data_IF_063564759012
#
_entry.id   IF_063564759012
#
_cell.length_a   1.000
_cell.length_b   1.000
_cell.length_c   1.000
_cell.angle_alpha   90.00
_cell.angle_beta   90.00
_cell.angle_gamma   90.00
#
_symmetry.space_group_name_H-M   'P 1'
#
loop_
_entity.id
_entity.type
_entity.pdbx_description
1 polymer ?
#
# COMPACT_ATOMS: atom_id res chain seq x y z
N UNK A 1 -38.53 7.21 14.44
CA UNK A 1 -37.82 8.02 14.44
C UNK A 1 -36.54 7.13 13.13
N UNK A 2 -36.70 7.87 11.85
CA UNK A 2 -35.81 6.62 10.77
C UNK A 2 -34.47 6.83 11.13
N UNK A 3 -33.52 6.28 11.29
CA UNK A 3 -32.29 6.50 11.39
C UNK A 3 -31.69 6.76 10.05
N UNK A 4 -31.83 8.10 9.59
CA UNK A 4 -31.27 8.27 8.47
C UNK A 4 -29.69 8.08 8.56
N UNK A 5 -28.94 6.76 8.05
CA UNK A 5 -27.31 6.43 8.35
C UNK A 5 -26.95 7.19 6.76
N UNK A 6 -26.65 8.12 6.89
CA UNK A 6 -25.73 9.10 5.96
C UNK A 6 -25.00 8.04 5.34
N UNK A 7 -24.88 7.75 4.36
CA UNK A 7 -23.93 6.39 3.83
C UNK A 7 -22.98 7.41 2.37
N UNK A 8 -21.99 7.33 2.91
CA UNK A 8 -20.92 7.96 1.16
C UNK A 8 -20.64 6.82 0.24
N UNK A 9 -20.88 7.32 -0.85
CA UNK A 9 -20.32 6.19 -1.87
C UNK A 9 -19.70 7.15 -3.19
N UNK A 10 -18.34 6.67 -3.41
CA UNK A 10 -17.45 6.99 -4.63
C UNK A 10 -17.15 5.82 -5.28
N UNK A 11 -16.87 6.04 -6.74
CA UNK A 11 -16.49 5.00 -7.65
C UNK A 11 -15.73 5.47 -8.51
N UNK A 12 -15.24 4.94 -9.21
CA UNK A 12 -13.85 4.96 -10.23
C UNK A 12 -13.19 4.43 -11.32
N UNK A 13 -13.16 4.60 -12.34
CA UNK A 13 -13.04 4.05 -13.44
C UNK A 13 -11.29 4.26 -13.59
N UNK A 14 -10.86 2.62 -13.68
CA UNK A 14 -9.31 3.04 -14.21
C UNK A 14 -8.87 2.18 -15.52
N UNK A 15 -8.03 2.14 -16.14
CA UNK A 15 -7.33 1.97 -17.62
C UNK A 15 -6.29 0.51 -16.96
N UNK A 16 -6.84 -0.21 -15.93
CA UNK A 16 -5.50 -0.64 -16.08
C UNK A 16 -6.92 -2.39 -15.07
N UNK A 17 -5.95 -3.77 -15.32
CA UNK A 17 -6.54 -4.84 -14.93
C UNK A 17 -7.63 -5.00 -13.50
N UNK A 18 -8.50 -5.27 -13.20
CA UNK A 18 -9.04 -5.67 -11.87
C UNK A 18 -7.96 -6.02 -11.13
N UNK A 19 -7.43 -7.20 -11.17
CA UNK A 19 -6.13 -7.97 -10.59
C UNK A 19 -4.88 -6.77 -9.75
N UNK A 20 -4.50 -5.76 -11.06
CA UNK A 20 -3.87 -4.56 -10.55
C UNK A 20 -4.18 -3.69 -9.90
N UNK A 21 -5.51 -3.49 -10.14
CA UNK A 21 -6.52 -2.22 -9.12
C UNK A 21 -6.45 -3.07 -7.32
N UNK A 22 -7.02 -4.82 -7.51
CA UNK A 22 -6.98 -5.13 -6.51
C UNK A 22 -5.58 -5.14 -5.37
N UNK A 23 -4.66 -5.28 -6.32
CA UNK A 23 -3.11 -5.62 -5.76
C UNK A 23 -3.05 -4.52 -5.39
N UNK A 24 -2.68 -2.68 -5.86
CA UNK A 24 -2.44 -1.79 -5.29
C UNK A 24 -3.10 -1.26 -4.24
N UNK A 25 -4.59 -1.59 -4.30
CA UNK A 25 -5.64 -1.69 -2.33
C UNK A 25 -5.07 -2.34 -1.49
N UNK A 26 -4.47 -3.83 -1.95
CA UNK A 26 -4.69 -4.77 -0.91
C UNK A 26 -3.11 -4.85 -0.31
N UNK A 27 -1.94 -4.69 -1.26
CA UNK A 27 -0.79 -5.22 -1.18
C UNK A 27 -0.01 -3.84 -0.16
N UNK A 28 0.54 -4.38 0.86
CA UNK A 28 1.25 -2.96 1.75
C UNK A 28 2.40 -2.21 1.01
N UNK A 29 3.13 -3.05 0.04
CA UNK A 29 4.04 -2.10 -0.47
C UNK A 29 3.32 -1.05 -1.56
N UNK A 30 2.81 -1.36 -2.09
CA UNK A 30 1.72 -0.70 -3.59
C UNK A 30 0.65 0.40 -2.48
N UNK A 31 0.29 -0.08 -1.12
CA UNK A 31 -0.67 0.60 -0.68
C UNK A 31 0.13 1.94 0.03
N UNK A 32 1.59 1.94 0.48
CA UNK A 32 2.26 3.06 1.06
C UNK A 32 2.69 4.01 0.14
N UNK A 33 2.63 3.05 -1.46
CA UNK A 33 3.38 4.81 -2.52
C UNK A 33 2.12 5.60 -3.00
N UNK A 34 0.78 5.04 -2.60
CA UNK A 34 -0.33 6.01 -3.29
C UNK A 34 -1.12 6.38 -2.79
N UNK A 35 -1.36 5.81 -1.23
CA UNK A 35 -2.58 6.02 -0.38
C UNK A 35 -1.86 6.73 0.49
N UNK A 36 -1.95 8.67 0.52
CA UNK A 36 -1.49 9.58 1.31
C UNK A 36 -2.46 10.43 1.76
N UNK A 37 -3.52 10.01 2.21
CA UNK A 37 -4.80 10.92 3.03
C UNK A 37 -4.07 12.04 3.93
N UNK A 38 -4.86 13.19 3.64
CA UNK A 38 -4.32 14.67 4.43
C UNK A 38 -2.60 14.84 3.93
N UNK A 39 -2.25 14.01 3.03
CA UNK A 39 -0.79 14.52 3.11
C UNK A 39 0.21 13.63 3.59
N UNK A 40 -0.14 12.52 4.57
CA UNK A 40 0.29 11.81 5.05
C UNK A 40 1.09 10.65 5.09
N UNK A 41 2.02 10.21 4.99
CA UNK A 41 2.83 8.90 4.44
C UNK A 41 2.30 7.43 5.57
N UNK A 42 2.13 6.39 5.11
CA UNK A 42 1.94 5.15 5.49
C UNK A 42 3.63 4.90 6.11
N UNK A 43 3.39 4.31 6.96
CA UNK A 43 4.92 3.51 7.43
C UNK A 43 4.57 2.01 7.95
N UNK A 44 3.08 2.45 8.62
CA UNK A 44 3.09 0.35 8.96
C UNK A 44 1.82 -0.13 8.02
N UNK A 45 1.28 -0.80 7.36
CA UNK A 45 0.65 -1.77 6.67
C UNK A 45 0.10 -2.81 7.04
N UNK A 46 -0.62 -3.41 7.46
CA UNK A 46 -1.49 -4.89 7.96
C UNK A 46 -2.70 -5.28 7.22
N UNK A 47 -2.63 -6.04 6.29
CA UNK A 47 -3.72 -6.21 5.38
C UNK A 47 -4.11 -8.00 5.46
N UNK A 48 -4.81 -8.88 6.61
CA UNK A 48 -4.66 -10.06 6.47
C UNK A 48 -6.35 -10.09 5.96
N UNK A 49 -6.09 -10.34 4.51
CA UNK A 49 -6.88 -10.48 3.86
C UNK A 49 -7.67 -12.31 3.92
N UNK A 50 -8.74 -11.76 4.80
CA UNK A 50 -9.68 -13.29 5.35
C UNK A 50 -10.72 -12.57 6.18
N UNK A 51 -11.70 -13.15 6.25
CA UNK A 51 -12.74 -12.72 7.27
C UNK A 51 -12.17 -13.26 8.40
N UNK A 52 -12.81 -12.09 9.56
CA UNK A 52 -11.74 -12.28 10.99
C UNK A 52 -10.47 -11.46 10.77
N UNK A 53 -9.99 -11.78 9.90
CA UNK A 53 -8.44 -10.65 9.24
C UNK A 53 -7.99 -9.55 9.73
N UNK A 54 -7.47 -9.25 10.31
CA UNK A 54 -7.05 -7.68 10.45
C UNK A 54 -6.57 -6.81 9.64
N UNK A 55 -7.29 -5.98 9.85
CA UNK A 55 -6.71 -4.10 8.76
C UNK A 55 -5.73 -3.00 10.10
N UNK A 56 -4.81 -3.05 9.63
CA UNK A 56 -4.20 -1.85 10.85
C UNK A 56 -3.31 -0.72 9.73
N UNK A 57 -3.27 0.27 9.27
CA UNK A 57 -3.03 1.32 8.81
C UNK A 57 -2.15 2.41 9.79
N UNK A 58 -0.80 2.16 9.83
CA UNK A 58 -0.53 3.57 10.54
C UNK A 58 0.24 4.80 10.43
N UNK A 59 0.33 5.89 10.19
CA UNK A 59 0.56 6.81 9.42
C UNK A 59 1.79 7.35 10.01
N UNK A 60 2.71 8.54 9.43
CA UNK A 60 4.14 9.09 9.91
C UNK A 60 3.55 9.86 11.31
N UNK A 61 4.59 9.85 12.34
CA UNK A 61 4.51 10.58 13.29
C UNK A 61 3.50 9.98 14.03
N UNK A 62 2.70 8.59 14.27
CA UNK A 62 1.70 7.98 14.27
C UNK A 62 -0.30 8.86 15.09
N UNK A 63 -0.07 10.39 14.08
CA UNK A 63 -0.52 11.20 14.10
C UNK A 63 -2.04 10.39 13.19
N UNK A 64 -2.17 9.23 12.66
CA UNK A 64 -3.60 8.70 12.28
C UNK A 64 -2.96 7.19 13.03
N UNK A 65 -3.98 6.59 13.24
CA UNK A 65 -3.90 4.95 12.83
C UNK A 65 -5.08 4.50 12.94
N UNK A 66 -5.48 3.67 11.63
CA UNK A 66 -7.02 3.09 11.33
C UNK A 66 -6.57 1.54 11.85
N UNK A 67 -7.24 1.11 12.32
CA UNK A 67 -7.64 -0.48 12.37
C UNK A 67 -9.05 -0.92 12.06
N UNK A 68 -8.79 -2.27 12.22
CA UNK A 68 -10.24 -2.55 11.88
C UNK A 68 -10.41 -4.40 11.20
N UNK A 69 -11.33 -5.04 11.05
CA UNK A 69 -11.42 -6.32 10.87
C UNK A 69 -12.19 -6.53 9.46
N UNK A 70 -11.58 -7.80 8.79
CA UNK A 70 -12.31 -7.73 7.52
C UNK A 70 -13.93 -8.74 7.89
N UNK A 71 -14.81 -8.76 7.49
CA UNK A 71 -16.19 -8.87 8.11
C UNK A 71 -16.34 -9.77 6.50
N UNK A 72 -15.93 -9.40 5.46
CA UNK A 72 -16.38 -10.21 4.19
C UNK A 72 -15.64 -10.42 3.33
N UNK A 73 -14.96 -11.55 2.67
CA UNK A 73 -14.21 -11.47 1.82
C UNK A 73 -14.52 -12.17 0.43
N UNK A 74 -14.75 -11.51 -0.51
CA UNK A 74 -15.21 -12.76 -2.06
C UNK A 74 -14.20 -12.63 -2.84
N UNK A 75 -13.10 -13.62 -2.86
CA UNK A 75 -12.13 -13.63 -4.07
C UNK A 75 -11.29 -11.87 -4.16
N UNK A 76 -11.29 -11.41 -5.45
CA UNK A 76 -11.25 -9.92 -5.67
C UNK A 76 -12.42 -9.36 -6.15
N UNK A 77 -13.29 -9.49 -5.67
CA UNK A 77 -14.68 -8.55 -6.24
C UNK A 77 -15.10 -8.20 -4.69
N UNK A 78 -14.79 -8.40 -3.46
CA UNK A 78 -15.80 -7.30 -2.59
C UNK A 78 -14.97 -7.63 -1.76
N UNK A 79 -14.21 -6.73 -0.67
CA UNK A 79 -14.32 -6.52 0.93
C UNK A 79 -15.05 -6.09 1.46
N UNK A 80 -15.37 -6.25 2.40
CA UNK A 80 -16.20 -5.66 3.99
C UNK A 80 -15.43 -5.66 5.06
N UNK A 81 -14.99 -4.31 5.45
CA UNK A 81 -14.27 -4.50 6.99
C UNK A 81 -14.91 -2.90 7.64
N UNK A 82 -14.43 -3.34 8.78
CA UNK A 82 -14.55 -2.19 9.86
C UNK A 82 -13.51 -1.28 10.27
N UNK A 83 -14.05 0.19 9.76
CA UNK A 83 -12.52 1.07 9.75
C UNK A 83 -12.73 2.10 10.58
N UNK A 84 -12.21 2.02 11.82
CA UNK A 84 -11.80 2.88 12.88
C UNK A 84 -10.73 4.19 13.07
N UNK A 85 -11.04 5.47 12.80
CA UNK A 85 -9.83 6.29 12.95
C UNK A 85 -9.63 6.57 14.72
N UNK A 86 -8.37 6.87 14.39
CA UNK A 86 -7.81 7.21 15.92
C UNK A 86 -6.42 8.36 15.13
N UNK A 87 -7.11 9.76 16.08
CA UNK A 87 -6.23 10.86 15.57
C UNK A 87 -5.70 11.34 16.78
N UNK A 88 -4.26 11.37 17.26
CA UNK A 88 -3.66 11.44 18.54
C UNK A 88 -3.39 13.09 18.71
N UNK A 89 -4.26 14.17 17.42
CA UNK A 89 -4.32 15.68 18.08
C UNK A 89 -5.66 16.00 18.54
N UNK A 90 -6.88 14.84 18.27
CA UNK A 90 -7.98 15.30 18.48
C UNK A 90 -8.51 14.24 19.33
N UNK A 91 -9.12 14.43 20.52
CA UNK A 91 -9.98 13.25 20.62
C UNK A 91 -11.51 13.25 20.30
N UNK A 92 -11.40 12.79 19.00
CA UNK A 92 -12.46 12.35 18.30
C UNK A 92 -12.68 11.05 18.78
N UNK A 93 -13.64 10.93 19.46
CA UNK A 93 -14.13 9.60 19.78
C UNK A 93 -14.29 8.81 18.57
N UNK A 94 -13.29 7.54 18.93
CA UNK A 94 -13.26 6.16 18.02
C UNK A 94 -14.46 6.23 16.87
N UNK A 95 -14.65 6.89 15.41
CA UNK A 95 -15.49 7.06 14.39
C UNK A 95 -15.17 5.17 13.90
N UNK A 96 -16.39 4.51 13.98
CA UNK A 96 -16.60 3.30 14.19
C UNK A 96 -17.37 3.00 12.59
N UNK A 97 -16.56 3.51 11.91
CA UNK A 97 -17.11 3.59 10.20
C UNK A 97 -17.19 1.77 9.84
N UNK A 98 -17.76 1.10 8.53
CA UNK A 98 -17.35 0.24 7.84
C UNK A 98 -17.33 0.68 6.82
N UNK A 99 -16.10 -0.08 5.82
CA UNK A 99 -15.96 0.09 4.59
C UNK A 99 -16.61 -1.13 3.93
N UNK A 100 -17.15 -1.50 2.69
CA UNK A 100 -17.25 -2.10 1.53
C UNK A 100 -16.97 -1.37 0.38
N UNK A 101 -16.44 -1.94 -0.18
CA UNK A 101 -14.81 -1.44 -1.61
C UNK A 101 -15.40 -2.98 -2.51
N UNK A 102 -15.72 -2.69 -3.43
CA UNK A 102 -15.88 -3.67 -4.90
C UNK A 102 -14.99 -3.48 -5.79
N UNK A 103 -14.36 -4.25 -6.23
CA UNK A 103 -13.58 -4.53 -7.71
C UNK A 103 -14.63 -4.97 -8.69
N UNK A 104 -14.80 -3.91 -10.27
CA UNK A 104 -15.09 -4.73 -11.07
C UNK A 104 -14.82 -4.49 -12.32
N UNK A 105 -15.10 -5.07 -13.31
CA UNK A 105 -14.34 -4.76 -15.09
C UNK A 105 -13.26 -6.20 -15.31
N UNK A 106 -12.81 -5.80 -16.60
CA UNK A 106 -12.06 -6.83 -17.03
C UNK A 106 -10.65 -6.12 -17.90
N UNK A 107 -10.12 -6.37 -17.98
CA UNK A 107 -8.34 -6.22 -19.16
C UNK A 107 -7.70 -4.83 -18.39
N UNK A 108 -8.76 -4.17 -19.29
CA UNK A 108 -7.58 -2.44 -18.82
C UNK A 108 -8.84 -1.60 -18.57
N UNK A 109 -10.39 -1.77 -18.30
CA UNK A 109 -11.42 -1.67 -17.54
C UNK A 109 -11.70 -1.95 -16.22
N UNK A 110 -10.74 -1.31 -15.57
CA UNK A 110 -11.16 -1.60 -13.82
C UNK A 110 -12.43 -0.75 -13.25
N UNK A 111 -13.27 -1.13 -12.26
CA UNK A 111 -13.51 -0.25 -11.26
C UNK A 111 -13.72 -0.52 -10.09
N UNK A 112 -13.42 0.55 -9.04
CA UNK A 112 -13.43 0.66 -7.92
C UNK A 112 -14.93 1.16 -7.56
N UNK A 113 -15.52 0.47 -6.26
CA UNK A 113 -16.53 1.42 -5.93
C UNK A 113 -16.47 1.35 -4.18
N UNK A 114 -16.54 2.60 -3.69
CA UNK A 114 -16.27 2.73 -2.23
C UNK A 114 -17.48 2.97 -1.55
N UNK A 115 -17.71 2.35 -0.84
CA UNK A 115 -19.13 2.44 0.24
C UNK A 115 -18.84 2.85 1.72
N UNK A 116 -18.77 4.02 2.11
CA UNK A 116 -18.61 4.15 4.24
C UNK A 116 -19.69 4.53 4.43
N UNK A 117 -19.74 3.73 5.92
CA UNK A 117 -21.10 3.64 6.28
C UNK A 117 -20.82 3.77 7.89
N UNK A 118 -21.85 3.86 8.85
CA UNK A 118 -21.54 4.35 10.42
C UNK A 118 -21.33 6.26 10.61
N UNK A 119 -21.49 6.97 9.92
CA UNK A 119 -21.19 8.37 9.96
C UNK A 119 -22.47 8.42 11.21
N UNK A 120 -22.11 9.06 12.81
CA UNK A 120 -23.47 9.80 13.15
C UNK A 120 -23.82 10.83 12.99
N UNK A 121 -22.88 11.63 12.35
CA UNK A 121 -23.34 13.29 11.84
C UNK A 121 -23.31 13.75 9.97
N UNK A 122 -24.23 13.99 9.78
CA UNK A 122 -24.04 14.26 8.17
C UNK A 122 -22.91 14.79 7.93
N UNK A 123 -22.36 16.35 8.19
CA UNK A 123 -21.27 17.10 8.30
C UNK A 123 -20.59 16.16 8.18
N UNK A 124 -20.02 15.05 8.36
CA UNK A 124 -18.75 14.56 8.66
C UNK A 124 -18.97 13.75 7.12
N UNK A 125 -19.70 13.44 6.22
CA UNK A 125 -19.60 12.50 5.47
C UNK A 125 -19.26 13.69 4.11
N UNK A 126 -18.82 15.03 4.38
CA UNK A 126 -18.54 15.79 2.89
C UNK A 126 -17.18 15.74 2.73
N UNK A 127 -16.01 15.50 3.84
CA UNK A 127 -14.89 15.41 4.29
C UNK A 127 -14.41 14.36 4.02
N UNK A 128 -15.08 13.23 4.54
CA UNK A 128 -14.84 11.81 4.00
C UNK A 128 -15.02 11.35 2.57
N UNK A 129 -16.29 11.91 1.67
CA UNK A 129 -16.06 11.86 0.09
C UNK A 129 -15.03 12.43 -0.12
N UNK A 130 -14.99 13.73 0.08
CA UNK A 130 -13.04 14.39 -0.84
C UNK A 130 -11.92 14.03 0.04
N UNK A 131 -12.05 13.16 0.69
CA UNK A 131 -10.48 12.41 1.19
C UNK A 131 -10.68 10.88 0.15
N UNK A 132 -11.83 10.34 0.11
CA UNK A 132 -11.71 9.13 -0.79
C UNK A 132 -11.70 9.41 -2.08
N UNK A 133 -11.91 10.48 -2.23
CA UNK A 133 -12.10 11.15 -4.18
C UNK A 133 -10.88 11.84 -4.42
N UNK A 134 -9.89 12.28 -3.29
CA UNK A 134 -8.40 12.52 -3.63
C UNK A 134 -7.72 11.34 -3.46
N UNK A 135 -7.96 10.33 -2.45
CA UNK A 135 -7.19 8.97 -2.70
C UNK A 135 -7.19 8.16 -3.91
N UNK A 136 -8.50 7.90 -4.10
CA UNK A 136 -8.66 7.63 -5.77
C UNK A 136 -8.11 7.82 -6.46
N UNK A 137 -8.24 9.34 -7.03
CA UNK A 137 -7.18 10.09 -8.15
C UNK A 137 -5.48 9.59 -7.27
N UNK A 138 -5.15 9.59 -6.26
CA UNK A 138 -3.39 9.23 -6.06
C UNK A 138 -3.48 7.56 -6.79
N UNK A 139 -4.22 7.07 -6.31
CA UNK A 139 -4.02 5.73 -7.11
C UNK A 139 -3.95 5.66 -8.87
N UNK A 140 -5.13 6.62 -8.95
CA UNK A 140 -4.81 6.28 -10.47
C UNK A 140 -3.25 7.39 -11.51
N UNK A 141 -3.01 7.94 -10.56
CA UNK A 141 -1.97 8.68 -10.66
C UNK A 141 -0.51 7.69 -10.59
N UNK A 142 -0.75 6.70 -9.65
CA UNK A 142 0.58 5.45 -9.19
C UNK A 142 0.03 4.18 -10.34
N UNK A 143 -1.11 3.82 -10.62
CA UNK A 143 -1.38 2.89 -11.73
C UNK A 143 -1.11 3.63 -13.36
N UNK A 144 -1.16 4.80 -13.03
CA UNK A 144 -0.44 5.08 -14.52
C UNK A 144 0.79 5.30 -14.74
N UNK A 145 1.53 5.60 -14.17
CA UNK A 145 3.09 5.44 -13.82
C UNK A 145 3.97 4.22 -13.76
N UNK A 146 2.57 3.30 -13.12
CA UNK A 146 3.53 2.11 -13.43
C UNK A 146 3.15 1.66 -14.92
N UNK A 147 2.04 1.35 -15.36
CA UNK A 147 1.89 1.30 -16.97
C UNK A 147 3.37 1.78 -17.62
N UNK A 148 3.94 3.11 -17.77
CA UNK A 148 4.95 3.77 -18.47
C UNK A 148 6.17 2.51 -18.21
N UNK A 149 6.23 2.24 -17.17
CA UNK A 149 7.34 1.17 -16.94
C UNK A 149 7.32 0.05 -17.74
N UNK A 150 6.45 -0.71 -17.59
CA UNK A 150 6.08 -1.78 -18.23
C UNK A 150 6.08 -2.67 -19.74
N UNK A 151 5.81 -1.17 -20.20
CA UNK A 151 5.49 -0.65 -21.82
C UNK A 151 7.08 -0.27 -22.34
N UNK A 152 7.67 0.62 -21.28
CA UNK A 152 9.38 0.93 -21.74
C UNK A 152 10.37 -0.54 -22.07
N UNK A 153 9.87 -1.56 -20.83
CA UNK A 153 10.89 -2.60 -20.79
C UNK A 153 10.10 -3.65 -22.12
N UNK A 154 8.99 -4.00 -22.27
CA UNK A 154 8.83 -4.35 -23.60
C UNK A 154 9.34 -4.07 -25.22
N UNK A 155 9.67 -3.30 -25.08
CA UNK A 155 10.18 -2.15 -25.99
C UNK A 155 11.61 -2.24 -26.90
N UNK A 156 12.44 -2.87 -25.49
CA UNK A 156 13.96 -3.02 -25.82
C UNK A 156 14.81 -4.16 -25.58
N UNK A 157 13.01 -5.19 -26.34
CA UNK A 157 13.70 -6.34 -26.62
C UNK A 157 13.44 -7.09 -28.22
N UNK A 158 13.43 -6.24 -29.30
CA UNK A 158 12.87 -6.59 -30.48
C UNK A 158 14.62 -5.71 -31.19
N UNK A 159 15.79 -6.12 -31.14
CA UNK A 159 16.18 -5.91 -32.36
C UNK A 159 17.54 -7.15 -32.89
N UNK A 160 17.41 -8.57 -33.44
CA UNK A 160 18.30 -9.07 -34.02
C UNK A 160 19.05 -8.27 -35.48
N UNK A 161 19.88 -7.58 -35.34
CA UNK A 161 21.24 -8.28 -36.17
C UNK A 161 22.25 -6.74 -35.96
N UNK A 162 23.50 -6.91 -34.81
CA UNK A 162 24.74 -6.86 -35.62
C UNK A 162 25.87 -8.04 -35.20
N UNK A 163 25.78 -8.59 -36.39
CA UNK A 163 27.24 -9.42 -37.11
C UNK A 163 28.27 -9.10 -36.10
N UNK A 164 29.06 -10.41 -36.11
CA UNK A 164 29.98 -10.84 -35.45
C UNK A 164 31.26 -10.26 -35.33
N UNK A 165 31.66 -9.53 -34.39
CA UNK A 165 33.65 -9.64 -34.86
C UNK A 165 34.25 -9.59 -33.35
N UNK A 166 34.97 -10.78 -33.42
CA UNK A 166 36.33 -11.19 -32.43
C UNK A 166 36.58 -9.99 -31.98
N UNK A 167 36.93 -10.23 -30.59
CA UNK A 167 38.24 -10.26 -30.38
C UNK A 167 38.29 -10.31 -28.25
N UNK A 168 39.42 -10.72 -28.45
CA UNK A 168 40.29 -11.53 -27.32
C UNK A 168 40.85 -10.87 -26.44
N UNK A 169 41.13 -11.55 -25.11
CA UNK A 169 42.27 -10.93 -24.04
C UNK A 169 41.47 -9.18 -22.94
N UNK A 170 40.98 -9.55 -21.61
CA UNK A 170 42.25 -10.03 -21.03
C UNK A 170 41.30 -10.44 -19.79
N UNK A 171 41.52 -12.23 -19.00
CA UNK A 171 41.47 -11.85 -17.81
C UNK A 171 41.50 -10.63 -16.06
N UNK A 172 41.09 -10.64 -15.76
CA UNK A 172 42.35 -9.77 -14.47
C UNK A 172 40.94 -10.16 -13.27
N UNK A 173 41.92 -11.28 -12.62
CA UNK A 173 41.19 -11.53 -11.13
C UNK A 173 41.56 -10.80 -9.88
N UNK A 174 40.00 -10.60 -9.63
CA UNK A 174 39.87 -9.95 -8.40
C UNK A 174 39.75 -10.56 -7.43
N UNK A 175 40.75 -10.68 -6.48
CA UNK A 175 41.55 -11.50 -5.39
C UNK A 175 40.60 -10.20 -3.92
N UNK A 176 39.17 -10.74 -3.08
CA UNK A 176 39.28 -10.11 -1.76
C UNK A 176 40.47 -10.07 -1.06
N UNK A 177 40.56 -9.25 -0.15
CA UNK A 177 41.23 -9.02 0.59
C UNK A 177 40.91 -9.97 2.37
N UNK A 178 41.65 -10.52 2.79
CA UNK A 178 42.09 -11.69 3.72
C UNK A 178 42.11 -10.96 4.42
N UNK A 179 41.25 -10.52 5.45
CA UNK A 179 41.63 -9.99 6.95
C UNK A 179 41.92 -11.12 7.34
N UNK A 180 43.65 -10.73 8.07
CA UNK A 180 43.70 -11.67 8.96
C UNK A 180 43.34 -11.71 10.82
N UNK A 181 43.36 -12.34 11.28
CA UNK A 181 43.36 -13.05 13.06
C UNK A 181 44.37 -12.97 13.28
N UNK A 182 44.41 -12.12 14.28
CA UNK A 182 45.27 -11.99 15.22
C UNK A 182 44.54 -11.53 16.42
N UNK A 183 44.62 -13.02 17.29
CA UNK A 183 44.36 -13.22 18.61
C UNK A 183 46.09 -12.77 19.49
N UNK A 184 45.77 -12.02 20.23
CA UNK A 184 46.65 -11.71 21.79
C UNK A 184 45.74 -12.26 23.12
N UNK A 185 46.15 -12.75 23.49
CA UNK A 185 45.16 -13.17 25.42
C UNK A 185 46.77 -12.51 25.56
N UNK A 186 46.16 -11.97 26.86
CA UNK A 186 47.15 -11.29 28.23
C UNK A 186 46.60 -10.89 29.14
N UNK A 187 46.17 -11.87 29.96
CA UNK A 187 45.89 -12.30 31.18
C UNK A 187 46.21 -10.74 32.12
N UNK A 188 45.12 -11.02 33.42
CA UNK A 188 45.01 -10.85 34.79
C UNK A 188 46.17 -9.43 35.57
N UNK A 189 45.50 -9.14 36.49
CA UNK A 189 45.76 -9.33 38.19
C UNK A 189 44.62 -8.21 38.75
N UNK A 190 44.18 -9.18 39.61
CA UNK A 190 44.20 -9.26 41.09
C UNK A 190 44.47 -7.88 41.86
N UNK A 191 44.13 -7.66 42.50
CA UNK A 191 43.90 -6.64 43.96
C UNK A 191 43.08 -5.33 44.03
N UNK A 192 42.62 -5.26 45.16
CA UNK A 192 42.70 -5.74 46.54
C UNK A 192 42.90 -4.51 47.37
N UNK A 193 41.67 -3.84 48.15
CA UNK A 193 41.46 -3.39 49.08
C UNK A 193 40.30 -2.86 49.21
#
# INVERSE_FOLDING_TARGET
MENNSSNLNVSKQFNCSKDALYNAWTQPEQLKQWWKPMGKQLTQVVNNIKEGGEVKYVFEDNSLTIDGKYEKVQGQDLLEYTWNWHLKAERIEDAKYKLSVRFEGESNNATISVTQTGFEKEESVQPHKQGWEEGLQQLQEYLSGNQQHDNNASNSSSNPNATEQKEEQAEEKYMPPVTGYNETEEQAKVGGA
#
